data_IF_866303505308
#
_entry.id   IF_866303505308
#
_cell.length_a   1.000
_cell.length_b   1.000
_cell.length_c   1.000
_cell.angle_alpha   90.00
_cell.angle_beta   90.00
_cell.angle_gamma   90.00
#
_symmetry.space_group_name_H-M   'P 1'
#
loop_
_entity.id
_entity.type
_entity.pdbx_description
1 polymer ?
#
# COMPACT_ATOMS: atom_id res chain seq x y z
N UNK A 1 -35.16 -28.03 48.32
CA UNK A 1 -34.36 -28.30 46.99
C UNK A 1 -34.14 -26.50 46.79
N UNK A 2 -33.01 -26.72 46.34
CA UNK A 2 -32.65 -25.10 46.48
C UNK A 2 -32.92 -24.26 44.76
N UNK A 3 -33.43 -23.26 44.83
CA UNK A 3 -33.85 -22.11 43.75
C UNK A 3 -32.48 -22.78 42.71
N UNK A 4 -32.87 -22.54 41.56
CA UNK A 4 -31.70 -22.11 40.17
C UNK A 4 -31.90 -20.93 39.92
N UNK A 5 -30.91 -19.75 40.25
CA UNK A 5 -30.85 -18.61 39.87
C UNK A 5 -30.24 -18.50 38.63
N UNK A 6 -31.00 -17.72 37.51
CA UNK A 6 -30.55 -18.21 36.09
C UNK A 6 -30.12 -16.53 35.90
N UNK A 7 -28.45 -16.91 35.87
CA UNK A 7 -26.97 -16.07 35.65
C UNK A 7 -27.62 -15.18 34.51
N UNK A 8 -27.58 -13.96 34.40
CA UNK A 8 -27.95 -13.16 33.19
C UNK A 8 -26.52 -13.23 32.53
N UNK A 9 -27.02 -13.07 30.92
CA UNK A 9 -25.70 -13.65 30.66
C UNK A 9 -25.42 -12.03 29.75
N UNK A 10 -24.66 -11.12 29.86
CA UNK A 10 -24.86 -9.60 29.58
C UNK A 10 -23.97 -10.07 27.77
N UNK A 11 -24.72 -9.96 27.06
CA UNK A 11 -24.21 -9.88 25.83
C UNK A 11 -23.37 -8.32 25.91
N UNK A 12 -21.95 -8.42 25.19
CA UNK A 12 -21.44 -6.90 24.93
C UNK A 12 -21.36 -6.83 23.74
N UNK A 13 -22.58 -5.84 23.50
CA UNK A 13 -22.71 -5.17 22.43
C UNK A 13 -21.27 -4.64 21.44
N UNK A 14 -21.01 -5.25 20.77
CA UNK A 14 -19.52 -4.85 19.92
C UNK A 14 -20.07 -3.82 19.32
N UNK A 15 -20.09 -2.46 19.22
CA UNK A 15 -20.34 -1.31 19.09
C UNK A 15 -19.37 -1.31 17.88
N UNK A 16 -20.04 -1.49 17.22
CA UNK A 16 -18.93 -1.68 15.17
C UNK A 16 -19.23 0.19 15.42
N UNK A 17 -18.07 1.30 15.48
CA UNK A 17 -18.00 2.40 15.20
C UNK A 17 -18.13 2.47 13.65
N UNK A 18 -19.04 3.11 13.22
CA UNK A 18 -19.25 3.68 11.50
C UNK A 18 -17.65 3.95 11.32
N UNK A 19 -17.47 3.27 10.63
CA UNK A 19 -15.98 3.61 9.93
C UNK A 19 -16.91 4.47 9.23
N UNK A 20 -16.30 5.73 9.19
CA UNK A 20 -16.59 6.60 8.14
C UNK A 20 -16.08 6.02 6.85
N UNK A 21 -16.88 6.52 5.61
CA UNK A 21 -16.32 5.61 4.07
C UNK A 21 -15.29 5.91 3.95
N UNK A 22 -14.14 5.07 4.36
CA UNK A 22 -12.69 5.34 3.75
C UNK A 22 -12.66 5.31 2.22
N UNK A 23 -12.74 6.68 2.03
CA UNK A 23 -12.05 6.87 0.71
C UNK A 23 -10.85 6.35 -0.26
N UNK A 24 -11.94 5.30 -0.98
CA UNK A 24 -10.77 3.74 -1.00
C UNK A 24 -9.76 4.50 -1.82
N UNK A 25 -8.31 5.19 -0.84
CA UNK A 25 -7.28 5.57 -1.58
C UNK A 25 -6.04 4.70 -1.01
N UNK A 26 -5.33 4.45 -2.05
CA UNK A 26 -4.08 3.40 -2.13
C UNK A 26 -3.09 4.59 -2.24
N UNK A 27 -2.57 4.64 -1.31
CA UNK A 27 -1.26 5.09 -1.30
C UNK A 27 0.69 4.11 -1.04
N UNK A 28 0.96 5.24 -2.11
CA UNK A 28 2.33 4.79 -2.02
C UNK A 28 3.16 5.80 -1.90
N UNK A 29 4.31 4.89 -1.24
CA UNK A 29 5.20 5.83 -0.63
C UNK A 29 6.83 4.72 -0.77
N UNK A 30 7.92 5.83 -0.96
CA UNK A 30 9.28 5.59 -0.72
C UNK A 30 10.51 6.28 -1.23
N UNK A 31 11.75 5.90 -1.64
CA UNK A 31 12.54 6.38 -2.87
C UNK A 31 13.40 5.56 -3.41
N UNK A 32 14.08 6.22 -3.85
CA UNK A 32 14.90 5.44 -5.15
C UNK A 32 16.53 6.57 -4.69
N UNK A 33 17.22 5.90 -4.58
CA UNK A 33 18.28 6.40 -4.35
C UNK A 33 19.51 6.22 -5.88
N UNK A 34 20.13 7.53 -5.98
CA UNK A 34 20.67 8.11 -7.17
C UNK A 34 20.47 7.81 -8.73
N UNK A 35 21.06 8.56 -9.35
CA UNK A 35 20.68 8.38 -11.03
C UNK A 35 21.51 7.17 -11.68
N UNK A 36 22.33 6.46 -10.68
CA UNK A 36 23.12 5.60 -11.14
C UNK A 36 22.12 4.28 -10.88
N UNK A 37 20.96 4.05 -10.25
CA UNK A 37 20.11 2.85 -10.35
C UNK A 37 20.61 1.70 -8.93
N UNK A 38 20.73 2.46 -7.72
CA UNK A 38 21.29 0.99 -7.20
C UNK A 38 20.59 0.99 -5.87
N UNK A 39 18.96 1.07 -6.11
CA UNK A 39 17.90 0.81 -5.55
C UNK A 39 17.23 1.43 -4.62
N UNK A 40 15.83 1.57 -3.95
CA UNK A 40 15.23 2.04 -2.92
C UNK A 40 14.76 1.26 -2.29
N UNK A 41 12.95 1.78 -1.72
CA UNK A 41 12.18 1.40 -1.24
C UNK A 41 10.56 1.87 -1.90
N UNK A 42 9.70 0.96 -1.76
CA UNK A 42 8.35 1.26 -2.38
C UNK A 42 7.56 0.40 -1.27
N UNK A 43 6.56 0.97 -0.71
CA UNK A 43 5.39 0.52 -0.01
C UNK A 43 3.90 1.35 -0.29
N UNK A 44 3.27 0.14 -0.36
CA UNK A 44 1.83 0.46 -0.39
C UNK A 44 0.91 0.40 0.41
N UNK A 45 -0.34 1.40 0.99
CA UNK A 45 -1.20 1.33 2.25
C UNK A 45 -2.46 1.68 1.56
N UNK A 46 -3.36 0.22 1.67
CA UNK A 46 -5.00 0.79 1.09
C UNK A 46 -5.63 0.91 2.07
N UNK A 47 -6.84 1.54 2.00
CA UNK A 47 -7.44 1.82 2.79
C UNK A 47 -6.72 1.78 4.50
N UNK A 48 -5.49 2.03 4.66
CA UNK A 48 -4.83 2.58 5.99
C UNK A 48 -4.12 1.21 5.86
N UNK A 49 -4.12 0.00 5.37
CA UNK A 49 -3.52 -1.53 5.63
C UNK A 49 -2.52 -1.09 4.84
N UNK A 50 -1.09 -1.25 5.38
CA UNK A 50 -0.11 -1.18 4.34
C UNK A 50 -0.31 -3.22 3.52
N UNK A 51 -0.27 -2.93 2.68
CA UNK A 51 -0.46 -4.04 1.54
C UNK A 51 0.80 -4.83 1.10
N UNK A 52 1.63 -3.77 0.45
CA UNK A 52 3.18 -4.31 -0.67
C UNK A 52 3.97 -3.99 0.42
N UNK A 53 5.11 -4.31 0.61
CA UNK A 53 6.37 -3.36 1.10
C UNK A 53 7.68 -4.19 0.54
N UNK A 54 8.90 -3.46 0.27
CA UNK A 54 10.37 -4.41 -0.07
C UNK A 54 11.03 -2.83 -0.72
N UNK A 55 11.69 -3.65 -0.84
CA UNK A 55 13.15 -3.01 -1.55
C UNK A 55 12.61 -3.11 -3.28
N UNK A 56 13.42 -1.80 -4.24
CA UNK A 56 13.59 -1.87 -4.87
C UNK A 56 14.14 -1.66 -5.94
N UNK A 57 14.63 -2.68 -6.98
CA UNK A 57 16.32 -2.53 -7.86
C UNK A 57 15.59 -2.91 -8.99
N UNK A 58 16.63 -2.65 -9.54
CA UNK A 58 16.69 -2.94 -11.35
C UNK A 58 16.25 -4.02 -11.99
N UNK A 59 15.40 -4.80 -12.91
CA UNK A 59 14.71 -6.01 -12.60
C UNK A 59 14.57 -6.96 -11.29
N UNK A 60 14.15 -6.61 -10.11
CA UNK A 60 13.95 -7.04 -9.11
C UNK A 60 12.01 -6.84 -9.28
N UNK A 61 11.84 -7.91 -8.17
CA UNK A 61 9.79 -8.18 -8.04
C UNK A 61 9.90 -8.35 -6.14
N UNK A 62 11.50 -8.10 -5.48
CA UNK A 62 10.90 -8.41 -4.40
C UNK A 62 10.28 -7.52 -3.47
N UNK A 63 8.79 -7.15 -3.49
CA UNK A 63 7.94 -6.78 -3.09
C UNK A 63 6.97 -7.69 -2.44
N UNK A 64 7.38 -7.51 -0.57
CA UNK A 64 6.41 -8.69 -0.09
C UNK A 64 4.90 -8.00 0.15
N UNK A 65 4.58 -8.94 -0.27
CA UNK A 65 2.63 -8.71 -0.04
C UNK A 65 1.67 -8.93 0.84
N UNK A 66 0.85 -8.87 1.32
CA UNK A 66 -0.03 -9.46 2.04
C UNK A 66 -1.04 -10.65 0.83
N UNK A 67 -1.63 -11.09 1.44
CA UNK A 67 -2.11 -12.50 0.67
C UNK A 67 -3.45 -11.77 -0.14
N UNK A 68 -3.11 -12.00 -1.56
CA UNK A 68 -4.77 -11.17 -2.15
C UNK A 68 -3.99 -9.73 -3.04
N UNK A 69 -3.06 -9.23 -2.83
CA UNK A 69 -2.57 -7.83 -3.28
C UNK A 69 -1.46 -8.65 -3.79
N UNK A 70 -1.19 -7.77 -5.03
CA UNK A 70 0.84 -7.63 -5.93
C UNK A 70 0.66 -6.23 -6.11
N UNK A 71 2.15 -6.31 -6.01
CA UNK A 71 2.55 -4.84 -6.78
C UNK A 71 3.38 -5.11 -7.61
N UNK A 72 3.58 -5.03 -9.17
CA UNK A 72 4.95 -4.72 -9.90
C UNK A 72 5.04 -3.65 -10.48
N UNK A 73 6.37 -3.33 -10.52
CA UNK A 73 7.11 -2.04 -10.77
C UNK A 73 7.92 -2.51 -11.73
N UNK A 74 7.88 -1.19 -12.76
CA UNK A 74 9.12 -1.80 -14.29
C UNK A 74 9.82 -0.44 -13.89
N UNK A 75 11.38 -0.86 -13.52
CA UNK A 75 12.27 0.05 -13.24
C UNK A 75 13.51 0.14 -14.22
N UNK A 76 13.45 -0.97 -15.25
CA UNK A 76 14.60 -1.15 -16.22
C UNK A 76 14.40 -0.16 -17.34
N UNK A 77 13.64 0.39 -17.57
CA UNK A 77 13.97 1.27 -18.85
C UNK A 77 14.12 2.71 -18.27
N UNK A 78 15.15 3.90 -17.71
CA UNK A 78 15.66 4.92 -17.86
C UNK A 78 14.15 5.82 -17.24
N UNK A 79 14.02 5.91 -16.24
CA UNK A 79 13.23 6.90 -15.38
C UNK A 79 13.09 7.94 -14.73
N UNK A 80 14.79 8.18 -15.00
CA UNK A 80 15.05 10.08 -14.03
C UNK A 80 14.35 11.01 -14.53
N UNK A 81 13.72 10.70 -15.64
CA UNK A 81 12.53 12.08 -16.49
C UNK A 81 11.41 11.77 -16.32
N UNK A 82 10.68 11.09 -15.57
CA UNK A 82 9.55 9.75 -15.50
C UNK A 82 8.05 9.58 -14.32
N UNK A 83 7.37 9.76 -14.69
CA UNK A 83 6.61 8.77 -13.56
C UNK A 83 6.85 7.33 -13.63
N UNK A 84 7.05 6.62 -12.31
CA UNK A 84 7.10 5.21 -12.01
C UNK A 84 6.22 4.05 -12.58
N UNK A 85 5.85 3.88 -13.28
CA UNK A 85 4.81 2.75 -13.87
C UNK A 85 4.62 1.62 -12.82
N UNK A 86 3.46 1.18 -12.54
CA UNK A 86 3.21 0.46 -11.41
C UNK A 86 1.76 -0.30 -11.29
N UNK A 87 1.75 -1.66 -11.23
CA UNK A 87 0.89 -2.43 -11.36
C UNK A 87 0.67 -2.89 -9.81
N UNK A 88 -1.07 -2.51 -9.78
CA UNK A 88 -1.32 -2.73 -8.47
C UNK A 88 -2.53 -3.80 -8.38
N UNK A 89 -2.62 -4.60 -7.83
CA UNK A 89 -3.39 -5.02 -7.90
C UNK A 89 -4.18 -5.67 -6.16
N UNK A 90 -5.56 -5.27 -5.71
CA UNK A 90 -6.17 -5.64 -4.67
C UNK A 90 -7.03 -7.21 -4.92
N UNK A 91 -7.54 -7.46 -3.87
CA UNK A 91 -8.31 -8.76 -4.15
C UNK A 91 -9.05 -8.69 -5.36
N UNK A 92 -10.20 -7.61 -5.98
CA UNK A 92 -11.02 -7.40 -6.51
C UNK A 92 -10.56 -6.77 -7.82
N UNK A 93 -9.82 -6.22 -8.09
CA UNK A 93 -9.17 -5.50 -9.42
C UNK A 93 -7.49 -4.98 -9.38
N UNK A 94 -7.07 -4.67 -10.60
CA UNK A 94 -5.91 -4.30 -11.08
C UNK A 94 -5.90 -3.27 -11.57
N UNK A 95 -4.92 -1.73 -10.97
CA UNK A 95 -4.65 -0.75 -11.69
C UNK A 95 -3.53 -0.40 -12.07
N UNK A 96 -3.32 0.13 -13.73
CA UNK A 96 -2.25 0.65 -13.91
C UNK A 96 -1.67 2.21 -12.81
N UNK A 97 -0.51 2.39 -12.23
CA UNK A 97 -0.71 3.55 -11.95
C UNK A 97 0.78 4.33 -12.22
N UNK A 98 0.84 5.66 -12.55
CA UNK A 98 2.30 5.88 -12.81
C UNK A 98 2.65 7.14 -11.87
N UNK A 99 3.30 6.30 -10.59
CA UNK A 99 3.62 7.30 -9.48
C UNK A 99 4.67 8.30 -9.90
N UNK A 100 4.60 9.71 -9.78
CA UNK A 100 5.16 10.84 -10.13
C UNK A 100 6.58 10.59 -9.02
N UNK A 101 7.41 11.27 -9.35
CA UNK A 101 8.89 11.61 -8.86
C UNK A 101 9.18 13.11 -8.22
N UNK A 102 9.83 13.12 -7.00
CA UNK A 102 9.91 14.57 -6.57
C UNK A 102 11.31 14.00 -6.29
N UNK A 103 12.39 14.98 -7.19
CA UNK A 103 13.44 15.39 -7.01
C UNK A 103 13.99 15.61 -5.46
N UNK A 104 14.50 15.11 -4.91
CA UNK A 104 15.10 14.96 -3.28
C UNK A 104 16.72 14.96 -3.47
N UNK A 105 17.59 16.00 -4.04
CA UNK A 105 19.58 16.10 -3.97
C UNK A 105 19.38 14.95 -5.02
N UNK A 106 19.97 14.00 -4.36
CA UNK A 106 20.87 13.15 -5.41
C UNK A 106 19.66 11.39 -4.97
N UNK A 107 18.98 11.94 -4.78
CA UNK A 107 17.56 10.74 -4.41
C UNK A 107 16.01 11.30 -4.94
N UNK A 108 15.09 10.12 -5.57
CA UNK A 108 13.73 10.47 -5.82
C UNK A 108 13.17 10.22 -4.85
N UNK A 109 11.93 10.96 -4.14
CA UNK A 109 11.01 10.81 -3.31
C UNK A 109 9.94 10.39 -3.93
N UNK A 110 9.12 9.60 -3.81
CA UNK A 110 7.52 9.66 -3.82
C UNK A 110 6.99 9.38 -2.41
N UNK A 111 5.18 10.31 -2.61
CA UNK A 111 4.44 10.07 -1.84
C UNK A 111 2.97 10.66 -2.67
N UNK A 112 2.38 9.65 -3.13
CA UNK A 112 0.93 9.68 -3.87
C UNK A 112 0.25 8.41 -3.94
N UNK A 113 -1.13 9.55 -3.79
CA UNK A 113 -2.48 9.06 -3.38
C UNK A 113 -2.95 8.53 -4.89
N UNK A 114 -3.48 7.67 -4.86
CA UNK A 114 -4.50 7.34 -6.08
C UNK A 114 -6.08 6.72 -5.41
N UNK A 115 -6.53 6.52 -6.56
CA UNK A 115 -8.38 6.32 -6.61
C UNK A 115 -9.31 6.67 -5.34
N UNK A 116 -8.63 7.55 -4.93
CA UNK A 116 -9.45 8.33 -3.88
C UNK A 116 -10.61 9.46 -4.65
N UNK A 117 -11.90 8.82 -4.17
CA UNK A 117 -12.83 9.46 -4.39
C UNK A 117 -13.78 9.98 -3.38
#
# INVERSE_FOLDING_TARGET
MIAFSAKKIAAATLVMGLAAPTLACVEFSGYIDSPLGSGGSLKSVDNGVQTCSGNIESGDKNLDCISGYSLNYDYTDNSYDGPMPVTYCNPSNCYGVNIPFTPSGESYSFDYSAFCH
#
